data_IF_390148071082
#
_entry.id   IF_390148071082
#
_cell.length_a   1.000
_cell.length_b   1.000
_cell.length_c   1.000
_cell.angle_alpha   90.00
_cell.angle_beta   90.00
_cell.angle_gamma   90.00
#
_symmetry.space_group_name_H-M   'P 1'
#
loop_
_entity.id
_entity.type
_entity.pdbx_description
1 polymer ?
#
# COMPACT_ATOMS: atom_id res chain seq x y z
N UNK A 1 3.20 9.17 15.36
CA UNK A 1 2.08 10.01 14.45
C UNK A 1 1.56 9.46 13.52
N UNK A 2 0.25 9.21 13.46
CA UNK A 2 -0.03 8.95 12.27
C UNK A 2 -0.55 9.90 11.17
N UNK A 3 -0.29 9.10 10.24
CA UNK A 3 -0.27 9.98 8.94
C UNK A 3 -1.74 9.78 7.92
N UNK A 4 -2.54 11.16 7.52
CA UNK A 4 -3.32 11.17 6.38
C UNK A 4 -3.03 10.28 4.86
N UNK A 5 -3.75 9.75 4.57
CA UNK A 5 -3.40 9.14 2.64
C UNK A 5 -4.83 9.31 2.44
N UNK A 6 -4.96 8.99 0.91
CA UNK A 6 -5.91 8.98 0.52
C UNK A 6 -5.76 7.57 -0.59
N UNK A 7 -6.68 7.15 -0.35
CA UNK A 7 -6.81 6.03 -1.45
C UNK A 7 -8.34 5.59 -1.91
N UNK A 8 -7.86 5.38 -3.26
CA UNK A 8 -9.74 5.35 -3.88
C UNK A 8 -10.98 6.41 -3.44
N UNK A 9 -10.34 7.57 -3.17
CA UNK A 9 -11.62 8.94 -2.73
C UNK A 9 -11.44 8.76 -1.02
N UNK A 10 -11.22 7.56 -0.80
CA UNK A 10 -11.96 7.22 1.04
C UNK A 10 -10.28 8.22 1.70
N UNK A 11 -10.11 9.23 2.35
CA UNK A 11 -9.29 9.71 3.74
C UNK A 11 -8.95 8.48 4.65
N UNK A 12 -7.73 7.83 4.55
CA UNK A 12 -7.75 7.37 6.08
C UNK A 12 -6.69 7.71 6.64
N UNK A 13 -6.93 7.45 8.35
CA UNK A 13 -5.94 7.44 8.96
C UNK A 13 -4.76 6.27 9.05
N UNK A 14 -3.59 6.34 8.91
CA UNK A 14 -2.26 4.89 8.94
C UNK A 14 -1.46 4.86 9.69
N UNK A 15 -0.79 4.13 10.33
CA UNK A 15 0.11 4.63 10.82
C UNK A 15 1.97 4.47 10.30
N UNK A 16 1.96 5.35 10.22
CA UNK A 16 3.35 5.76 9.58
C UNK A 16 4.36 4.61 9.71
N UNK A 17 4.96 4.10 8.63
CA UNK A 17 5.92 2.19 8.23
C UNK A 17 5.10 1.04 8.34
N UNK A 18 4.22 1.55 8.07
CA UNK A 18 3.81 0.44 6.86
C UNK A 18 3.48 0.61 5.40
N UNK A 19 3.00 -0.67 4.62
CA UNK A 19 3.12 -0.64 3.33
C UNK A 19 2.18 0.09 2.62
N UNK A 20 1.51 0.52 1.64
CA UNK A 20 0.27 0.71 0.88
C UNK A 20 -0.68 -0.64 0.52
N UNK A 21 -0.27 -1.61 0.86
CA UNK A 21 -0.88 -2.97 0.82
C UNK A 21 -1.81 -3.13 2.52
N UNK A 22 -0.74 -2.94 3.09
CA UNK A 22 -1.35 -3.19 4.89
C UNK A 22 -2.16 -1.88 4.80
N UNK A 23 -1.96 -1.01 4.47
CA UNK A 23 -2.96 0.66 4.74
C UNK A 23 -4.16 -0.03 4.17
N UNK A 24 -4.29 -0.33 2.95
CA UNK A 24 -5.40 -0.91 2.24
C UNK A 24 -6.13 -1.38 2.94
N UNK A 25 -5.34 -3.25 3.67
CA UNK A 25 -6.20 -4.22 4.12
C UNK A 25 -6.71 -3.44 5.18
N UNK A 26 -6.18 -3.19 5.93
CA UNK A 26 -6.57 -1.99 7.61
C UNK A 26 -8.31 -1.73 7.31
N UNK A 27 -8.30 -1.03 6.16
CA UNK A 27 -9.27 0.04 6.04
C UNK A 27 -10.63 -0.94 4.86
N UNK A 28 -10.15 -2.28 4.79
CA UNK A 28 -11.44 -3.21 3.51
C UNK A 28 -10.97 -2.85 2.59
N UNK A 29 -9.66 -2.48 1.95
CA UNK A 29 -9.74 -2.21 0.43
C UNK A 29 -8.65 -3.59 0.43
N UNK A 30 -9.69 -4.24 -0.78
CA UNK A 30 -9.25 -5.49 -1.02
C UNK A 30 -7.95 -5.34 -2.36
N UNK A 31 -6.69 -5.80 -2.05
CA UNK A 31 -5.60 -5.44 -3.38
C UNK A 31 -4.85 -7.22 -3.34
N UNK A 32 -5.41 -7.58 -4.83
CA UNK A 32 -4.49 -9.36 -5.13
C UNK A 32 -3.24 -9.34 -4.18
N UNK A 33 -2.67 -9.96 -4.20
CA UNK A 33 -1.04 -10.44 -3.52
C UNK A 33 -1.07 -12.28 -3.81
N UNK A 34 -0.11 -12.82 -4.57
CA UNK A 34 0.56 -14.23 -4.41
C UNK A 34 1.27 -14.08 -3.45
N UNK A 35 3.00 -13.33 -3.48
CA UNK A 35 3.94 -13.44 -2.89
C UNK A 35 4.22 -12.42 -1.68
N UNK A 36 3.00 -11.59 -0.97
CA UNK A 36 2.90 -11.17 0.22
C UNK A 36 2.56 -12.02 1.16
N UNK A 37 3.24 -12.50 2.23
CA UNK A 37 2.83 -12.63 3.56
C UNK A 37 3.10 -11.46 4.69
N UNK A 38 2.47 -11.66 6.18
CA UNK A 38 2.11 -10.63 7.03
C UNK A 38 3.67 -10.81 7.64
N UNK A 39 4.06 -11.74 7.93
CA UNK A 39 5.60 -12.15 8.68
C UNK A 39 6.68 -12.91 7.69
N UNK A 40 6.29 -12.06 6.58
CA UNK A 40 7.62 -11.88 5.42
C UNK A 40 8.36 -10.65 5.38
N UNK A 41 9.59 -10.35 4.57
CA UNK A 41 9.41 -8.98 4.17
C UNK A 41 8.92 -9.05 2.72
N UNK A 42 8.64 -7.72 2.22
CA UNK A 42 8.21 -7.13 0.95
C UNK A 42 9.07 -7.85 -0.05
N UNK A 43 8.80 -8.54 -1.18
CA UNK A 43 9.21 -9.09 -2.00
C UNK A 43 8.78 -8.69 -3.55
N UNK A 44 7.95 -8.13 -4.26
CA UNK A 44 7.34 -7.82 -5.24
C UNK A 44 7.43 -8.11 -6.31
N UNK A 45 7.61 -10.09 -6.24
CA UNK A 45 7.56 -10.83 -7.50
C UNK A 45 6.70 -10.63 -7.99
N UNK A 46 5.40 -11.39 -7.59
CA UNK A 46 4.08 -11.56 -8.34
C UNK A 46 3.27 -10.11 -9.25
N UNK A 47 3.77 -8.67 -8.98
CA UNK A 47 3.55 -7.91 -9.49
C UNK A 47 1.89 -7.56 -9.40
N UNK A 48 0.99 -8.32 -8.66
CA UNK A 48 -0.61 -8.56 -8.94
C UNK A 48 -0.80 -7.21 -8.14
N UNK A 49 -0.16 -6.81 -7.02
CA UNK A 49 -0.39 -5.26 -6.41
C UNK A 49 -0.40 -4.32 -6.62
N UNK A 50 -0.13 -3.97 -8.21
CA UNK A 50 0.52 -2.44 -8.73
C UNK A 50 -0.95 -2.10 -8.45
N UNK A 51 0.01 -0.84 -8.03
CA UNK A 51 -1.04 0.70 -7.65
C UNK A 51 -0.82 1.63 -9.00
N UNK A 52 -1.24 2.64 -8.76
CA UNK A 52 -1.10 4.19 -9.01
C UNK A 52 -1.43 4.83 -7.93
N UNK A 53 -0.17 6.32 -7.74
CA UNK A 53 0.05 6.91 -6.51
C UNK A 53 -0.10 8.50 -7.65
N UNK A 54 -0.56 8.95 -7.07
CA UNK A 54 -0.59 10.44 -7.70
C UNK A 54 0.68 11.04 -7.52
N UNK A 55 1.23 11.59 -8.66
CA UNK A 55 2.77 12.29 -8.43
C UNK A 55 4.32 11.17 -8.44
N UNK A 56 3.82 9.57 -8.38
CA UNK A 56 4.80 8.52 -8.68
C UNK A 56 4.38 8.33 -10.15
N UNK A 57 5.69 8.41 -11.01
CA UNK A 57 5.66 8.06 -12.36
C UNK A 57 5.40 6.39 -12.16
N UNK A 58 4.83 5.88 -12.80
CA UNK A 58 4.79 4.31 -13.30
C UNK A 58 3.99 4.07 -12.19
N UNK A 59 3.79 2.47 -12.30
CA UNK A 59 3.04 1.19 -11.38
C UNK A 59 3.84 0.64 -10.15
N UNK A 60 4.30 1.08 -9.37
CA UNK A 60 4.81 0.49 -8.33
C UNK A 60 4.15 -0.42 -7.19
N UNK A 61 4.46 -1.46 -6.76
CA UNK A 61 3.96 -2.52 -6.22
C UNK A 61 3.37 -2.13 -4.92
N UNK A 62 2.15 -2.06 -4.39
CA UNK A 62 1.99 -1.68 -2.74
C UNK A 62 2.40 -2.61 -1.76
N UNK A 63 2.67 -3.62 -2.08
CA UNK A 63 3.66 -4.42 -0.95
C UNK A 63 4.88 -4.05 -0.67
N UNK A 64 5.47 -3.21 -1.31
CA UNK A 64 6.88 -2.66 -1.26
C UNK A 64 6.74 -1.21 -0.98
N UNK A 65 5.79 -0.45 -1.26
CA UNK A 65 6.02 0.95 -0.84
C UNK A 65 5.27 1.51 0.08
N UNK A 66 6.70 1.59 1.12
CA UNK A 66 5.91 2.24 2.17
C UNK A 66 4.49 3.85 2.04
N UNK A 67 4.01 3.63 3.16
CA UNK A 67 3.08 5.02 2.65
C UNK A 67 3.90 6.31 3.36
N UNK A 68 2.68 7.63 2.99
CA UNK A 68 3.80 8.48 2.77
C UNK A 68 2.75 9.54 3.34
N UNK A 69 2.76 10.82 3.85
CA UNK A 69 1.55 11.56 3.95
C UNK A 69 1.18 12.60 2.75
N UNK A 70 -0.55 12.42 2.56
CA UNK A 70 -1.18 12.98 1.16
C UNK A 70 -2.53 12.20 0.86
#
# INVERSE_FOLDING_TARGET
MPITITINDQTLTVEPGITVLEAARRNGIYIPTLCYAPKLPPFGGCRMCVVEIEKVPGFPTACTLPVADG
#
